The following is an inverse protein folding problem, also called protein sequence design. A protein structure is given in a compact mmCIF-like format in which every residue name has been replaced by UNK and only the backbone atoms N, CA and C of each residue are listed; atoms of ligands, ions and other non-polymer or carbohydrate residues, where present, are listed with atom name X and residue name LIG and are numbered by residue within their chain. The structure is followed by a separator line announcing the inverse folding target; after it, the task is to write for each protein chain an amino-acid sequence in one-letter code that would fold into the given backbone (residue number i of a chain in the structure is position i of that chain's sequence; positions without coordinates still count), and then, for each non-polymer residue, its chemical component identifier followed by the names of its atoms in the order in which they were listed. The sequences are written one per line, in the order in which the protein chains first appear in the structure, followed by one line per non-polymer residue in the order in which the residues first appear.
data_IF_403338915205
#
_entry.id   IF_403338915205
#
_cell.length_a   1.000
_cell.length_b   1.000
_cell.length_c   1.000
_cell.angle_alpha   90.00
_cell.angle_beta   90.00
_cell.angle_gamma   90.00
#
_symmetry.space_group_name_H-M   'P 1'
#
loop_
_entity.id
_entity.type
_entity.pdbx_description
1 polymer ?
#
# COMPACT_ATOMS: atom_id res chain seq x y z
N UNK A 1 -1.92 -8.52 12.23
CA UNK A 1 -2.56 -9.19 10.87
C UNK A 1 -1.25 -10.03 10.68
N UNK A 2 -1.25 -10.83 10.38
CA UNK A 2 -0.28 -11.95 9.78
C UNK A 2 0.17 -11.78 8.52
N UNK A 3 1.22 -10.74 8.53
CA UNK A 3 1.89 -9.85 7.13
C UNK A 3 2.98 -10.95 6.67
N UNK A 4 3.97 -11.61 7.19
CA UNK A 4 5.01 -12.22 6.69
C UNK A 4 4.29 -13.54 5.80
N UNK A 5 3.34 -14.57 5.86
CA UNK A 5 2.86 -15.40 5.07
C UNK A 5 1.95 -14.75 4.23
N UNK A 6 1.48 -13.64 4.53
CA UNK A 6 0.74 -13.01 2.95
C UNK A 6 1.56 -12.15 1.96
N UNK A 7 2.72 -12.18 2.39
CA UNK A 7 4.16 -11.06 1.61
C UNK A 7 5.05 -12.62 1.02
N UNK A 8 5.12 -13.90 1.84
CA UNK A 8 5.39 -14.63 0.96
C UNK A 8 4.70 -15.50 -0.25
N UNK A 9 3.38 -15.27 -0.38
CA UNK A 9 2.13 -15.51 -1.27
C UNK A 9 2.65 -14.78 -1.93
N UNK A 10 2.62 -13.12 -2.11
CA UNK A 10 2.78 -12.59 -3.06
C UNK A 10 3.96 -12.78 -3.75
N UNK A 11 5.32 -13.03 -3.28
CA UNK A 11 6.75 -13.27 -3.46
C UNK A 11 6.71 -14.39 -4.66
N UNK A 12 5.45 -15.69 -3.80
CA UNK A 12 5.61 -16.25 -5.41
C UNK A 12 4.79 -16.17 -6.04
N UNK A 13 3.91 -15.38 -6.60
CA UNK A 13 3.23 -15.15 -7.47
C UNK A 13 3.96 -14.08 -8.17
N UNK A 14 4.55 -13.03 -7.72
CA UNK A 14 5.29 -12.42 -8.21
C UNK A 14 6.20 -13.15 -9.21
N UNK A 15 7.10 -14.06 -8.74
CA UNK A 15 7.81 -14.84 -9.27
C UNK A 15 7.29 -15.84 -10.30
N UNK A 16 6.02 -16.10 -10.46
CA UNK A 16 5.31 -17.23 -11.39
C UNK A 16 4.38 -15.87 -12.71
N UNK A 17 4.87 -14.71 -12.18
CA UNK A 17 4.35 -13.79 -13.16
C UNK A 17 5.50 -13.29 -14.19
N UNK A 18 6.67 -13.01 -13.31
CA UNK A 18 7.49 -12.71 -14.26
C UNK A 18 7.84 -13.86 -14.87
N UNK A 19 7.80 -15.02 -14.97
CA UNK A 19 8.14 -16.21 -15.44
C UNK A 19 6.80 -16.36 -16.72
N UNK A 20 6.11 -16.14 -16.54
CA UNK A 20 4.71 -16.24 -17.21
C UNK A 20 5.21 -14.56 -18.27
N UNK A 21 5.17 -13.84 -18.50
CA UNK A 21 6.16 -12.38 -18.79
C UNK A 21 6.95 -12.60 -19.72
N UNK A 22 7.99 -13.57 -18.92
CA UNK A 22 9.17 -13.68 -20.03
C UNK A 22 9.11 -14.99 -21.21
N UNK A 23 8.11 -15.29 -21.23
CA UNK A 23 7.42 -16.73 -22.29
C UNK A 23 6.64 -15.68 -23.57
N UNK A 24 7.04 -15.30 -24.52
CA UNK A 24 6.81 -14.98 -25.77
C UNK A 24 5.33 -15.46 -26.39
N UNK A 25 4.77 -16.13 -25.83
CA UNK A 25 3.22 -16.91 -26.05
C UNK A 25 2.40 -16.22 -25.32
N UNK A 26 2.83 -15.68 -24.15
CA UNK A 26 1.57 -14.85 -23.13
C UNK A 26 1.16 -13.76 -24.22
N UNK A 27 1.78 -12.88 -25.33
CA UNK A 27 1.83 -12.45 -25.99
C UNK A 27 1.00 -11.90 -26.90
N UNK A 28 0.70 -13.55 -27.74
CA UNK A 28 -0.34 -13.54 -28.62
C UNK A 28 -1.93 -13.80 -27.98
N UNK A 29 -2.19 -13.65 -26.29
CA UNK A 29 -3.42 -12.90 -26.28
C UNK A 29 -3.33 -11.23 -25.35
N UNK A 30 -3.30 -10.16 -25.73
CA UNK A 30 -2.73 -9.13 -25.09
C UNK A 30 -3.90 -9.10 -24.64
N UNK A 31 -4.86 -9.13 -23.71
CA UNK A 31 -5.83 -9.41 -23.08
C UNK A 31 -4.67 -9.83 -21.47
N UNK A 32 -4.52 -11.42 -21.85
CA UNK A 32 -3.86 -11.85 -20.65
C UNK A 32 -2.90 -11.05 -20.73
N UNK A 33 -1.95 -10.73 -21.09
CA UNK A 33 -0.78 -10.19 -21.26
C UNK A 33 -0.56 -8.68 -20.76
N UNK A 34 -2.25 -8.02 -20.62
CA UNK A 34 -2.24 -6.48 -19.93
C UNK A 34 -2.54 -6.95 -18.51
N UNK A 35 -3.09 -7.92 -18.05
CA UNK A 35 -3.36 -8.37 -16.62
C UNK A 35 -2.02 -8.95 -15.80
N UNK A 36 -1.25 -9.73 -16.84
CA UNK A 36 -0.07 -10.20 -15.91
C UNK A 36 0.41 -9.42 -15.83
N UNK A 37 1.01 -8.03 -16.59
CA UNK A 37 2.08 -6.74 -16.37
C UNK A 37 1.55 -6.00 -15.10
N UNK A 38 -0.52 -5.68 -15.11
CA UNK A 38 -0.55 -5.28 -14.35
C UNK A 38 -0.35 -5.26 -12.85
N UNK A 39 -0.98 -6.91 -12.79
CA UNK A 39 -0.73 -7.58 -11.77
C UNK A 39 0.47 -7.52 -11.09
N UNK A 40 1.64 -7.89 -11.74
CA UNK A 40 3.38 -8.05 -11.35
C UNK A 40 3.76 -6.46 -10.84
N UNK A 41 2.92 -5.23 -11.78
CA UNK A 41 3.47 -4.07 -11.51
C UNK A 41 2.73 -3.24 -9.59
N UNK A 42 1.52 -4.08 -9.70
CA UNK A 42 0.85 -4.03 -8.14
C UNK A 42 1.86 -4.84 -7.51
N UNK A 43 1.82 -6.28 -7.55
CA UNK A 43 2.51 -6.87 -6.09
C UNK A 43 3.98 -5.95 -6.37
N UNK A 44 4.94 -5.97 -7.02
CA UNK A 44 6.04 -5.07 -7.33
C UNK A 44 5.84 -3.96 -6.15
N UNK A 45 4.93 -3.24 -6.17
CA UNK A 45 4.70 -2.08 -5.38
C UNK A 45 4.16 -2.32 -3.99
N UNK A 46 3.65 -3.37 -3.95
CA UNK A 46 3.61 -4.03 -2.53
C UNK A 46 4.56 -4.49 -1.82
N UNK A 47 5.49 -4.85 -2.37
CA UNK A 47 6.47 -5.40 -1.84
C UNK A 47 7.46 -4.42 -1.51
N UNK A 48 7.68 -3.57 -2.47
CA UNK A 48 8.91 -2.15 -2.05
C UNK A 48 8.20 -1.25 -1.02
N UNK A 49 6.94 -1.28 -0.64
CA UNK A 49 6.55 -0.99 0.79
C UNK A 49 6.41 -2.00 1.85
N UNK A 50 6.55 -3.54 1.29
CA UNK A 50 6.82 -4.00 2.83
C UNK A 50 8.53 -3.67 3.25
N UNK A 51 9.31 -4.05 1.85
CA UNK A 51 10.99 -3.14 2.47
C UNK A 51 10.50 -2.43 2.95
N UNK A 52 10.13 -1.11 3.02
CA UNK A 52 9.98 0.23 3.08
C UNK A 52 10.08 0.29 4.86
N UNK A 53 8.60 -0.85 5.35
CA UNK A 53 8.17 -1.42 6.77
C UNK A 53 9.36 -2.08 7.67
N UNK A 54 9.91 -3.01 6.61
CA UNK A 54 10.80 -3.52 7.12
C UNK A 54 12.21 -2.98 7.63
N UNK A 55 12.62 -1.89 6.96
CA UNK A 55 13.78 -1.47 7.37
C UNK A 55 13.72 -0.12 8.46
N UNK A 56 12.09 0.49 8.39
CA UNK A 56 12.05 1.00 9.40
C UNK A 56 11.84 0.44 10.71
N UNK A 57 11.29 -0.97 10.77
CA UNK A 57 11.16 -1.78 11.82
C UNK A 57 12.61 -2.07 12.59
N UNK A 58 13.36 -2.05 11.58
CA UNK A 58 14.84 -2.32 11.82
C UNK A 58 15.54 -0.88 12.45
N UNK A 59 15.38 -0.05 12.17
CA UNK A 59 15.88 1.42 12.12
C UNK A 59 15.71 1.43 13.61
N UNK A 60 14.20 1.29 13.93
CA UNK A 60 13.68 1.62 15.07
C UNK A 60 14.36 0.30 16.59
N UNK A 61 14.44 -0.71 16.22
CA UNK A 61 15.22 -1.77 17.28
C UNK A 61 16.63 -1.07 17.00
N UNK A 62 17.33 -1.25 16.14
CA UNK A 62 18.60 -0.68 15.96
C UNK A 62 18.84 0.73 17.05
N UNK A 63 17.93 1.79 16.77
CA UNK A 63 17.74 2.74 17.96
C UNK A 63 17.50 2.50 19.16
N UNK A 64 17.01 1.12 19.93
CA UNK A 64 16.64 0.79 21.00
C UNK A 64 17.56 0.47 21.52
N UNK A 65 18.57 -0.39 20.63
CA UNK A 65 20.16 -1.11 21.16
C UNK A 65 21.02 -0.10 21.13
N UNK A 66 20.85 1.61 20.26
CA UNK A 66 21.64 2.69 20.62
C UNK A 66 21.38 3.17 22.13
N UNK A 67 19.85 3.54 22.63
CA UNK A 67 19.90 4.23 23.73
C UNK A 67 20.28 3.46 25.03
N UNK A 68 20.43 1.96 24.77
CA UNK A 68 20.96 1.23 26.08
C UNK A 68 22.53 1.74 25.82
N UNK A 69 23.51 2.29 24.94
CA UNK A 69 24.93 2.57 24.85
C UNK A 69 25.51 3.55 25.93
N UNK A 70 26.76 3.06 26.79
CA UNK A 70 27.23 3.98 27.78
C UNK A 70 27.28 5.17 27.54
N UNK A 71 27.68 5.35 25.84
CA UNK A 71 27.48 7.03 25.62
C UNK A 71 26.19 7.82 25.81
N UNK A 72 26.36 8.23 27.02
CA UNK A 72 25.07 9.13 26.98
C UNK A 72 24.62 10.50 25.67
N UNK A 73 25.76 10.48 25.37
CA UNK A 73 25.14 11.68 23.90
C UNK A 73 24.72 10.75 22.54
N UNK A 74 25.10 10.01 22.76
CA UNK A 74 24.74 8.39 21.10
C UNK A 74 23.17 8.15 22.09
N UNK A 75 23.21 8.01 23.45
CA UNK A 75 22.02 7.04 23.84
C UNK A 75 21.09 8.24 23.74
N UNK A 76 21.35 9.67 24.32
CA UNK A 76 20.37 10.40 24.03
C UNK A 76 19.56 10.96 23.19
N UNK A 77 20.54 10.85 21.90
CA UNK A 77 20.09 11.19 20.51
C UNK A 77 19.27 9.95 20.24
N UNK A 78 19.34 8.59 20.15
CA UNK A 78 18.48 8.02 20.23
C UNK A 78 17.19 7.83 20.43
N UNK A 79 17.38 8.37 22.00
CA UNK A 79 15.89 8.05 22.53
C UNK A 79 15.22 8.98 21.78
N UNK A 80 15.47 10.58 21.29
CA UNK A 80 14.77 11.51 20.51
C UNK A 80 14.35 11.13 19.34
N UNK A 81 14.85 10.00 18.81
CA UNK A 81 14.42 9.75 17.23
C UNK A 81 13.72 8.50 17.98
N UNK A 82 13.33 7.51 18.54
CA UNK A 82 12.22 6.14 18.81
C UNK A 82 11.34 7.25 19.02
N UNK A 83 10.30 8.28 18.94
CA UNK A 83 8.70 7.83 19.29
C UNK A 83 8.61 8.58 17.05
N UNK A 84 9.43 9.46 16.47
CA UNK A 84 9.05 9.29 15.03
C UNK A 84 9.17 8.10 14.76
N UNK A 85 10.15 7.39 15.14
CA UNK A 85 10.10 5.90 14.24
C UNK A 85 8.96 5.01 14.82
N UNK A 86 8.65 5.12 15.72
CA UNK A 86 7.50 4.40 16.42
C UNK A 86 6.19 5.03 15.24
N UNK A 87 5.79 5.98 15.57
CA UNK A 87 4.79 6.51 14.30
C UNK A 87 5.45 5.94 13.07
N UNK A 88 6.26 6.15 12.82
CA UNK A 88 6.69 5.92 10.94
C UNK A 88 6.38 4.79 10.71
N UNK A 89 6.51 3.17 11.95
CA UNK A 89 6.36 2.32 11.53
C UNK A 89 4.67 2.13 11.39
N UNK A 90 3.85 2.64 12.70
CA UNK A 90 2.65 2.34 12.94
C UNK A 90 1.89 3.05 11.45
N UNK A 91 2.36 3.92 10.83
CA UNK A 91 1.80 4.66 9.94
C UNK A 91 1.91 3.68 8.12
N UNK A 92 3.15 2.95 8.31
CA UNK A 92 3.28 2.21 7.16
C UNK A 92 3.11 0.34 7.48
N UNK A 93 2.49 0.38 9.07
CA UNK A 93 1.83 -0.72 8.86
C UNK A 93 0.41 -0.47 8.50
N UNK A 94 -0.02 0.43 8.74
CA UNK A 94 -1.66 0.70 8.23
C UNK A 94 -1.96 0.97 6.86
N UNK A 95 -0.72 1.27 6.34
CA UNK A 95 -0.92 1.93 4.84
C UNK A 95 -0.73 0.24 3.85
N UNK A 96 0.28 -0.84 4.95
CA UNK A 96 0.30 -2.05 4.61
C UNK A 96 -1.04 -2.80 4.61
N UNK A 97 -1.47 -2.46 5.54
CA UNK A 97 -2.83 -3.59 5.87
C UNK A 97 -3.85 -3.04 4.55
N UNK A 98 -4.05 -1.60 4.34
CA UNK A 98 -5.05 -1.22 3.22
C UNK A 98 -4.44 -1.95 2.05
N UNK A 99 -2.98 -1.91 1.69
CA UNK A 99 -2.67 -2.37 0.14
C UNK A 99 -2.58 -3.85 -0.16
N UNK A 100 -3.10 -4.28 1.02
CA UNK A 100 -3.08 -6.05 1.00
C UNK A 100 -4.48 -6.35 0.56
N UNK A 101 -5.48 -5.81 0.79
CA UNK A 101 -6.60 -5.80 0.74
C UNK A 101 -7.26 -6.64 -0.59
N UNK A 102 -7.69 -7.28 -0.81
CA UNK A 102 -8.01 -8.07 -1.59
C UNK A 102 -8.60 -6.79 -2.97
N UNK A 103 -7.80 -6.58 -4.23
CA UNK A 103 -8.91 -5.23 -4.77
C UNK A 103 -10.39 -5.25 -4.95
N UNK A 104 -10.80 -4.83 -4.74
CA UNK A 104 -11.84 -5.13 -5.59
C UNK A 104 -12.39 -5.23 -6.98
N UNK A 105 -13.70 -5.74 -7.37
CA UNK A 105 -13.50 -6.47 -8.63
C UNK A 105 -13.71 -5.11 -10.04
N UNK A 106 -13.91 -3.98 -9.30
CA UNK A 106 -13.49 -2.81 -10.29
C UNK A 106 -12.84 -1.48 -9.80
N UNK A 107 -12.00 -1.80 -8.75
CA UNK A 107 -10.96 -1.06 -8.39
C UNK A 107 -10.36 -0.30 -9.45
N UNK A 108 -9.92 -0.98 -10.39
CA UNK A 108 -9.36 0.09 -11.53
C UNK A 108 -10.45 0.21 -12.71
N UNK A 109 -11.29 0.48 -12.67
CA UNK A 109 -12.17 0.72 -13.53
C UNK A 109 -12.58 2.15 -12.95
N UNK A 110 -13.10 3.11 -14.67
CA UNK A 110 -13.77 4.61 -14.40
C UNK A 110 -14.88 4.18 -13.63
N UNK A 111 -15.74 4.96 -12.86
CA UNK A 111 -16.67 4.98 -12.30
C UNK A 111 -17.77 6.46 -12.94
N UNK A 112 -18.70 5.96 -12.91
CA UNK A 112 -19.47 6.89 -13.45
C UNK A 112 -20.81 7.38 -11.63
N UNK A 113 -20.38 8.69 -11.67
CA UNK A 113 -21.24 9.19 -10.85
C UNK A 113 -22.35 9.78 -11.15
N UNK A 114 -23.79 9.50 -10.44
CA UNK A 114 -24.72 10.27 -10.82
C UNK A 114 -25.41 10.89 -9.34
N UNK A 115 -25.34 12.17 -9.52
CA UNK A 115 -25.81 12.67 -8.72
C UNK A 115 -27.41 13.21 -8.83
N UNK A 116 -28.73 12.85 -8.31
CA UNK A 116 -29.87 13.06 -8.43
C UNK A 116 -30.06 13.92 -7.22
N UNK A 117 -31.12 14.95 -6.86
CA UNK A 117 -31.38 15.46 -5.78
C UNK A 117 -32.59 14.56 -5.78
N UNK A 118 -32.88 14.68 -3.99
CA UNK A 118 -33.76 14.19 -3.31
C UNK A 118 -35.11 14.91 -3.04
N UNK A 119 -35.89 14.42 -1.79
CA UNK A 119 -36.52 15.19 -1.20
C UNK A 119 -35.60 16.11 -0.31
N UNK A 120 -37.01 18.02 -0.83
CA UNK A 120 -36.48 19.20 -0.48
C UNK A 120 -36.42 19.80 -1.77
N UNK A 121 -36.52 19.68 -2.34
CA UNK A 121 -37.17 20.76 -3.44
C UNK A 121 -35.54 21.92 -3.70
N UNK A 122 -36.07 22.93 -3.72
CA UNK A 122 -34.43 23.72 -4.06
C UNK A 122 -33.70 23.62 -3.04
N UNK A 123 -33.38 23.49 -2.03
CA UNK A 123 -32.33 23.33 -1.34
C UNK A 123 -31.96 21.59 -1.69
N UNK A 124 -32.10 20.57 -2.29
CA UNK A 124 -32.14 19.13 -2.67
C UNK A 124 -31.05 19.74 -3.54
N UNK A 125 -31.45 20.88 -4.61
CA UNK A 125 -30.60 20.69 -5.94
C UNK A 125 -29.57 21.58 -5.52
N UNK A 126 -29.76 22.81 -4.69
CA UNK A 126 -28.46 23.06 -3.82
C UNK A 126 -27.58 22.41 -3.99
N UNK A 127 -28.11 21.46 -2.67
CA UNK A 127 -26.98 20.47 -2.41
C UNK A 127 -26.48 19.30 -3.50
N UNK A 128 -27.13 19.50 -4.24
CA UNK A 128 -26.47 18.37 -5.41
C UNK A 128 -25.63 18.92 -6.16
N UNK A 129 -25.58 20.17 -6.59
CA UNK A 129 -24.98 21.31 -7.44
C UNK A 129 -23.42 21.10 -6.67
N UNK A 130 -23.68 21.30 -5.32
CA UNK A 130 -22.45 21.40 -4.10
C UNK A 130 -21.89 20.19 -3.85
N UNK A 131 -22.41 18.89 -4.36
CA UNK A 131 -21.92 17.57 -4.27
C UNK A 131 -21.03 17.35 -5.48
N UNK A 132 -21.39 18.12 -6.70
CA UNK A 132 -21.05 18.08 -8.26
C UNK A 132 -19.30 18.89 -7.83
N UNK A 133 -19.59 19.68 -7.18
CA UNK A 133 -18.64 20.70 -7.44
C UNK A 133 -17.10 20.43 -6.29
N UNK A 134 -17.54 19.38 -5.21
CA UNK A 134 -16.60 19.15 -4.20
C UNK A 134 -15.18 18.13 -4.86
#
# INVERSE_FOLDING_TARGET
MDFDSLIERKRERFQQLARAIADPRLFDNRKRASEAMREHGSIKQLLTRWDELEAARRQLDENRELAMSNDVEIAAMADDEIPDLQKRVVDLEREMQIALLPPGENEDRDAIVEIRAGTGGSEAAIFAADLYRM
#
